data_IF_841765730050
#
_entry.id   IF_841765730050
#
_cell.length_a   1.000
_cell.length_b   1.000
_cell.length_c   1.000
_cell.angle_alpha   90.00
_cell.angle_beta   90.00
_cell.angle_gamma   90.00
#
_symmetry.space_group_name_H-M   'P 1'
#
loop_
_entity.id
_entity.type
_entity.pdbx_description
1 polymer ?
#
# COMPACT_ATOMS: atom_id res chain seq x y z
N UNK A 1 -2.50 25.83 -24.83
CA UNK A 1 -3.61 25.83 -23.47
C UNK A 1 -2.74 26.90 -22.74
N UNK A 2 -4.51 27.79 -22.16
CA UNK A 2 -3.92 29.10 -21.39
C UNK A 2 -4.30 28.76 -20.30
N UNK A 3 -3.33 29.44 -19.45
CA UNK A 3 -3.01 29.21 -17.97
C UNK A 3 -3.94 29.46 -17.16
N UNK A 4 -4.64 30.42 -17.61
CA UNK A 4 -6.36 30.80 -17.06
C UNK A 4 -7.13 29.76 -16.89
N UNK A 5 -7.28 29.01 -18.14
CA UNK A 5 -8.07 27.54 -18.44
C UNK A 5 -7.38 26.55 -17.39
N UNK A 6 -6.00 26.58 -17.05
CA UNK A 6 -5.52 25.68 -16.06
C UNK A 6 -5.94 25.81 -14.77
N UNK A 7 -5.67 26.97 -14.56
CA UNK A 7 -5.66 27.44 -12.73
C UNK A 7 -7.58 27.22 -12.40
N UNK A 8 -8.91 27.33 -13.76
CA UNK A 8 -9.84 27.22 -13.62
C UNK A 8 -10.31 25.78 -12.93
N UNK A 9 -9.56 24.60 -13.95
CA UNK A 9 -9.26 23.48 -13.54
C UNK A 9 -8.57 23.06 -11.92
N UNK A 10 -8.08 24.05 -11.69
CA UNK A 10 -7.33 23.26 -10.40
C UNK A 10 -8.04 24.06 -9.31
N UNK A 11 -9.60 24.71 -9.57
CA UNK A 11 -10.25 24.64 -8.56
C UNK A 11 -10.84 23.74 -8.14
N UNK A 12 -10.74 22.15 -8.88
CA UNK A 12 -12.01 20.97 -8.33
C UNK A 12 -11.47 20.16 -7.46
N UNK A 13 -12.82 19.51 -6.68
CA UNK A 13 -12.84 19.09 -5.51
C UNK A 13 -11.53 18.59 -4.84
N UNK A 14 -10.73 17.87 -5.81
CA UNK A 14 -9.13 17.26 -5.00
C UNK A 14 -8.10 18.37 -5.09
N UNK A 15 -8.43 19.63 -4.94
CA UNK A 15 -7.22 20.96 -4.47
C UNK A 15 -6.53 20.87 -3.60
N UNK A 16 -6.97 20.50 -2.44
CA UNK A 16 -6.65 19.86 -1.07
C UNK A 16 -5.80 18.38 -0.79
N UNK A 17 -6.04 17.63 -1.91
CA UNK A 17 -5.25 16.03 -1.73
C UNK A 17 -4.21 16.79 -1.99
N UNK A 18 -3.50 17.72 -2.85
CA UNK A 18 -1.72 17.41 -3.10
C UNK A 18 -1.15 17.74 -1.32
N UNK A 19 -1.64 18.62 -0.89
CA UNK A 19 -1.29 19.31 1.04
C UNK A 19 -1.02 17.64 1.52
N UNK A 20 -1.25 16.85 1.08
CA UNK A 20 -0.93 15.59 1.88
C UNK A 20 0.11 14.94 1.48
N UNK A 21 0.91 15.76 0.83
CA UNK A 21 1.94 14.62 0.29
C UNK A 21 3.09 15.62 0.63
N UNK A 22 4.33 14.97 0.95
CA UNK A 22 5.48 16.02 0.92
C UNK A 22 6.20 16.40 -0.50
N UNK A 23 5.18 17.65 -0.25
CA UNK A 23 5.86 18.68 -1.36
C UNK A 23 7.41 18.57 -1.89
N UNK A 24 7.56 18.14 -3.33
CA UNK A 24 9.03 17.95 -4.07
C UNK A 24 9.45 19.59 -3.76
N UNK A 25 10.85 19.70 -3.42
CA UNK A 25 11.63 21.08 -3.72
C UNK A 25 10.73 21.56 -4.78
N UNK A 26 10.72 23.35 -4.26
CA UNK A 26 9.41 24.62 -5.17
C UNK A 26 9.75 23.99 -6.56
N UNK A 27 10.66 23.37 -7.09
CA UNK A 27 10.34 23.41 -8.94
C UNK A 27 10.54 21.97 -9.71
N UNK A 28 10.18 21.05 -8.92
CA UNK A 28 10.06 19.66 -9.37
C UNK A 28 8.67 19.71 -9.67
N UNK A 29 8.32 19.25 -11.08
CA UNK A 29 7.43 18.48 -11.45
C UNK A 29 7.39 16.91 -11.40
N UNK A 30 6.80 16.54 -10.53
CA UNK A 30 7.07 14.80 -9.99
C UNK A 30 6.35 13.92 -11.26
N UNK A 31 6.51 13.06 -12.36
CA UNK A 31 6.13 12.72 -13.96
C UNK A 31 5.98 11.05 -13.77
N UNK A 32 6.32 10.62 -12.28
CA UNK A 32 6.60 8.98 -12.47
C UNK A 32 5.98 8.29 -11.26
N UNK A 33 4.92 8.50 -10.64
CA UNK A 33 4.18 8.25 -10.04
C UNK A 33 3.94 6.55 -9.27
N UNK A 34 3.56 6.59 -10.70
CA UNK A 34 3.28 4.95 -10.97
C UNK A 34 4.48 3.94 -10.62
N UNK A 35 5.87 4.31 -10.42
CA UNK A 35 7.04 3.12 -10.40
C UNK A 35 7.09 3.52 -8.85
N UNK A 36 6.79 5.27 -8.45
CA UNK A 36 7.26 5.33 -6.81
C UNK A 36 6.12 6.54 -6.42
N UNK A 37 5.20 5.90 -5.24
CA UNK A 37 4.52 7.20 -4.49
C UNK A 37 5.31 8.04 -3.96
N UNK A 38 4.47 9.30 -4.32
CA UNK A 38 5.35 10.76 -3.70
C UNK A 38 4.93 9.79 -1.63
N UNK A 39 6.26 9.81 -1.31
CA UNK A 39 5.98 10.13 0.64
C UNK A 39 4.90 11.04 0.98
N UNK A 40 3.71 10.36 2.18
CA UNK A 40 3.37 10.99 2.97
C UNK A 40 3.94 11.76 3.69
N UNK A 41 3.21 12.91 4.74
CA UNK A 41 4.22 13.23 6.07
C UNK A 41 4.19 11.95 6.63
N UNK A 42 5.33 11.75 7.50
CA UNK A 42 5.43 10.90 8.82
C UNK A 42 4.23 11.13 9.15
N UNK A 43 4.02 9.59 9.79
CA UNK A 43 2.55 9.26 10.76
C UNK A 43 2.76 10.23 11.98
N UNK A 44 1.83 11.52 12.70
CA UNK A 44 2.05 11.88 13.79
C UNK A 44 2.34 10.79 15.48
N UNK A 45 1.49 9.47 14.88
CA UNK A 45 1.48 8.32 15.82
C UNK A 45 2.69 7.12 15.04
N UNK A 46 3.69 7.60 14.75
CA UNK A 46 4.51 6.49 14.46
C UNK A 46 5.48 6.87 15.32
N UNK A 47 5.86 5.93 16.00
CA UNK A 47 7.25 6.08 17.03
C UNK A 47 8.66 6.19 15.81
N UNK A 48 9.79 6.04 16.29
CA UNK A 48 10.80 6.11 15.41
C UNK A 48 10.68 5.11 14.68
N UNK A 49 11.22 4.97 13.48
CA UNK A 49 11.41 3.88 12.38
C UNK A 49 12.12 3.07 13.02
N UNK A 50 11.62 1.73 13.02
CA UNK A 50 11.83 0.54 13.80
C UNK A 50 12.76 0.07 12.92
N UNK A 51 14.32 0.65 13.01
CA UNK A 51 15.53 -0.14 12.32
C UNK A 51 15.86 -0.46 13.81
N UNK A 52 15.53 -1.82 13.70
CA UNK A 52 15.78 -2.68 14.85
C UNK A 52 17.22 -3.48 14.31
N UNK A 53 18.56 -3.96 14.19
CA UNK A 53 19.33 -4.88 13.72
C UNK A 53 18.65 -6.37 13.48
N UNK A 54 18.87 -6.93 12.36
CA UNK A 54 18.76 -8.00 12.35
C UNK A 54 19.35 -8.85 12.83
N UNK A 55 18.79 -9.87 14.12
CA UNK A 55 19.82 -10.69 14.64
C UNK A 55 19.53 -10.98 15.94
N UNK A 56 18.41 -10.11 16.71
CA UNK A 56 17.78 -10.41 18.24
C UNK A 56 16.44 -9.97 18.26
N UNK A 57 15.72 -11.16 18.21
CA UNK A 57 14.39 -11.11 18.51
C UNK A 57 14.16 -12.40 19.34
N UNK A 58 14.20 -12.59 20.37
CA UNK A 58 13.64 -13.68 21.27
C UNK A 58 12.42 -13.69 21.09
N UNK A 59 11.64 -15.35 21.20
CA UNK A 59 10.53 -15.90 20.39
C UNK A 59 9.39 -15.47 20.92
N UNK A 60 9.57 -14.96 22.18
CA UNK A 60 8.74 -14.50 23.33
C UNK A 60 8.00 -12.86 23.21
N UNK A 61 8.28 -12.10 21.78
CA UNK A 61 8.09 -11.02 21.49
C UNK A 61 7.44 -10.40 20.29
N UNK A 62 6.55 -11.85 20.03
CA UNK A 62 5.61 -11.67 18.88
C UNK A 62 4.43 -10.71 19.57
N UNK A 63 4.45 -9.00 19.55
CA UNK A 63 3.46 -8.28 19.66
C UNK A 63 2.37 -8.97 18.92
N UNK A 64 1.25 -9.49 19.78
CA UNK A 64 -0.44 -9.59 18.93
C UNK A 64 -0.80 -8.60 18.02
N UNK A 65 -0.39 -7.57 18.27
CA UNK A 65 -0.66 -5.98 17.26
C UNK A 65 -0.02 -6.29 16.07
N UNK A 66 1.14 -6.99 15.69
CA UNK A 66 1.96 -7.11 14.98
C UNK A 66 1.20 -7.85 13.23
N UNK A 67 0.25 -9.02 14.21
CA UNK A 67 0.37 -10.19 12.70
C UNK A 67 -0.91 -9.51 12.23
N UNK A 68 -1.78 -8.02 13.14
CA UNK A 68 -3.40 -8.20 12.40
C UNK A 68 -3.14 -6.67 11.53
N UNK A 69 -1.97 -6.29 11.76
CA UNK A 69 -1.72 -4.93 10.85
C UNK A 69 -1.97 -5.54 9.33
N UNK A 70 -1.60 -6.59 8.69
CA UNK A 70 -1.46 -6.81 6.87
C UNK A 70 -3.18 -6.91 6.67
N UNK A 71 -3.64 -7.59 7.43
CA UNK A 71 -5.40 -7.53 7.60
C UNK A 71 -5.96 -6.29 7.44
N UNK A 72 -5.90 -5.73 8.52
CA UNK A 72 -6.46 -4.45 9.38
C UNK A 72 -5.85 -3.12 7.75
N UNK A 73 -4.63 -3.28 7.22
CA UNK A 73 -4.57 -2.58 5.60
C UNK A 73 -5.21 -2.90 4.76
N UNK A 74 -5.28 -4.18 4.43
CA UNK A 74 -6.47 -4.89 3.80
C UNK A 74 -7.79 -4.85 3.68
N UNK A 75 -8.33 -4.33 4.44
CA UNK A 75 -9.70 -3.87 4.87
C UNK A 75 -9.94 -2.67 4.50
N UNK A 76 -9.04 -1.88 4.85
CA UNK A 76 -8.90 0.03 4.31
C UNK A 76 -9.06 -0.15 3.26
N UNK A 77 -8.02 -0.93 2.03
CA UNK A 77 -8.19 -0.54 0.79
C UNK A 77 -9.54 -1.45 -0.13
N UNK A 78 -9.55 -2.79 0.68
CA UNK A 78 -10.60 -3.40 -0.16
C UNK A 78 -12.20 -3.08 -0.99
N UNK A 79 -12.18 -1.71 -0.10
CA UNK A 79 -13.71 -1.03 -1.24
C UNK A 79 -12.74 -0.17 -2.37
N UNK A 80 -11.76 0.11 -2.16
CA UNK A 80 -11.21 0.53 -3.66
C UNK A 80 -11.31 -0.19 -5.16
N UNK A 81 -11.20 -1.69 -4.55
CA UNK A 81 -11.21 -2.69 -5.21
C UNK A 81 -12.59 -3.38 -5.59
N UNK A 82 -13.64 -3.12 -4.58
CA UNK A 82 -14.92 -3.85 -4.79
C UNK A 82 -15.02 -5.16 -3.92
N UNK A 83 -13.84 -4.97 -3.44
CA UNK A 83 -13.38 -6.62 -2.26
C UNK A 83 -14.41 -6.25 -0.79
N UNK A 84 -14.92 -7.09 -0.86
CA UNK A 84 -15.11 -7.38 0.86
C UNK A 84 -14.09 -7.64 1.89
N UNK A 85 -15.11 -7.33 3.42
CA UNK A 85 -14.18 -6.98 4.34
C UNK A 85 -13.51 -8.58 4.58
N UNK A 86 -12.08 -8.71 5.18
CA UNK A 86 -12.02 -10.01 5.19
C UNK A 86 -11.32 -10.68 3.98
N UNK A 87 -11.65 -10.23 2.27
CA UNK A 87 -11.18 -10.65 1.21
C UNK A 87 -9.54 -10.16 0.75
N UNK A 88 -9.05 -8.72 1.36
CA UNK A 88 -8.38 -8.09 1.30
C UNK A 88 -6.65 -8.24 2.32
N UNK A 89 -5.82 -8.90 2.04
CA UNK A 89 -4.42 -8.77 3.16
C UNK A 89 -3.69 -8.05 1.58
N UNK A 90 -2.32 -7.24 2.45
CA UNK A 90 -1.67 -6.49 2.00
C UNK A 90 0.00 -7.21 2.34
N UNK A 91 0.24 -8.86 2.15
CA UNK A 91 1.85 -9.21 2.56
C UNK A 91 2.56 -9.04 1.30
N UNK A 92 3.75 -8.98 1.88
CA UNK A 92 4.64 -8.40 0.62
C UNK A 92 4.73 -7.23 -0.36
N UNK A 93 5.24 -7.83 -1.60
CA UNK A 93 4.99 -6.98 -2.89
C UNK A 93 4.63 -8.10 -3.60
N UNK A 94 4.08 -6.90 -4.97
CA UNK A 94 3.42 -7.62 -6.27
C UNK A 94 3.60 -8.77 -6.79
N UNK A 95 5.03 -9.14 -7.15
CA UNK A 95 5.64 -9.89 -7.59
C UNK A 95 5.68 -11.64 -6.30
N UNK A 96 6.07 -11.46 -5.38
CA UNK A 96 5.44 -12.93 -4.46
C UNK A 96 4.46 -12.53 -4.46
N UNK A 97 3.46 -11.96 -3.97
CA UNK A 97 1.88 -12.37 -4.27
C UNK A 97 1.55 -12.72 -5.32
N UNK A 98 1.44 -12.39 -6.55
CA UNK A 98 1.55 -13.03 -7.72
C UNK A 98 2.36 -14.58 -8.01
N UNK A 99 3.18 -15.02 -7.97
CA UNK A 99 4.11 -15.80 -7.33
C UNK A 99 2.95 -16.88 -6.23
N UNK A 100 2.96 -16.52 -5.40
CA UNK A 100 1.45 -17.71 -3.91
C UNK A 100 0.55 -17.64 -4.96
N UNK A 101 -0.29 -16.65 -5.60
CA UNK A 101 -1.33 -17.21 -5.91
C UNK A 101 -1.65 -17.78 -7.51
N UNK A 102 -0.31 -17.96 -8.24
CA UNK A 102 0.17 -18.77 -9.72
C UNK A 102 0.25 -20.23 -8.44
N UNK A 103 1.10 -20.18 -8.13
CA UNK A 103 1.28 -21.50 -7.59
C UNK A 103 0.53 -22.07 -6.51
N UNK A 104 -0.51 -21.75 -6.27
CA UNK A 104 -1.73 -21.94 -5.25
C UNK A 104 -2.86 -22.88 -6.58
N UNK A 105 -3.25 -21.56 -7.52
CA UNK A 105 -3.95 -22.39 -8.53
C UNK A 105 -3.65 -23.36 -8.81
N UNK A 106 -2.23 -23.37 -9.36
CA UNK A 106 -1.55 -24.37 -10.24
C UNK A 106 -1.55 -26.07 -9.70
N UNK A 107 -1.17 -26.04 -8.04
CA UNK A 107 -1.82 -26.90 -6.76
C UNK A 107 -3.42 -27.44 -6.91
N UNK A 108 -4.36 -26.19 -7.01
CA UNK A 108 -5.78 -27.10 -6.73
C UNK A 108 -6.04 -27.56 -8.11
N UNK A 109 -5.44 -26.94 -9.65
CA UNK A 109 -5.98 -27.64 -10.65
C UNK A 109 -5.82 -29.07 -10.40
N UNK A 110 -4.36 -29.38 -9.99
CA UNK A 110 -3.41 -30.64 -10.02
C UNK A 110 -4.70 -31.27 -9.37
N UNK A 111 -5.19 -31.20 -8.34
CA UNK A 111 -5.97 -32.13 -7.13
C UNK A 111 -7.29 -32.39 -7.51
N UNK A 112 -7.42 -33.31 -9.02
CA UNK A 112 -8.44 -33.65 -9.66
C UNK A 112 -8.50 -35.01 -8.82
N UNK A 113 -9.53 -35.54 -7.80
CA UNK A 113 -9.87 -36.62 -7.69
C UNK A 113 -10.20 -37.51 -7.98
N UNK A 114 -9.69 -39.20 -8.39
CA UNK A 114 -9.83 -39.54 -9.24
C UNK A 114 -11.13 -40.43 -8.34
N UNK A 115 -12.37 -40.35 -9.55
CA UNK A 115 -13.61 -40.40 -9.05
C UNK A 115 -13.22 -42.26 -9.97
#
# INVERSE_FOLDING_TARGET
MDRAACQRLDRKPLVKVPGRFMSPRKTRFFWMPIRWGHPGPPSPSGGPPLHRPVGRTPASRLDHSRGSAPGQIGDAIAHLMGAGEGNGVVPDNTTVNLYKILTYAWRASHRVPSS
#
